data_IF_330301592606
#
_entry.id   IF_330301592606
#
_cell.length_a   1.000
_cell.length_b   1.000
_cell.length_c   1.000
_cell.angle_alpha   90.00
_cell.angle_beta   90.00
_cell.angle_gamma   90.00
#
_symmetry.space_group_name_H-M   'P 1'
#
loop_
_entity.id
_entity.type
_entity.pdbx_description
1 polymer ?
#
# COMPACT_ATOMS: atom_id res chain seq x y z
N UNK A 1 1.87 5.13 41.00
CA UNK A 1 2.31 3.58 40.38
C UNK A 1 1.43 3.71 38.82
N UNK A 2 2.29 3.97 38.39
CA UNK A 2 1.61 3.49 36.74
C UNK A 2 1.18 2.23 36.29
N UNK A 3 0.85 1.86 35.99
CA UNK A 3 0.31 0.58 35.56
C UNK A 3 1.04 0.76 34.21
N UNK A 4 1.96 0.10 33.60
CA UNK A 4 2.41 0.11 32.22
C UNK A 4 1.44 -1.57 31.45
N UNK A 5 1.10 -1.18 30.14
CA UNK A 5 0.27 -2.31 29.98
C UNK A 5 1.11 -3.38 29.47
N UNK A 6 0.12 -4.61 29.42
CA UNK A 6 1.04 -6.30 29.61
C UNK A 6 2.24 -5.89 28.14
N UNK A 7 2.79 -6.77 28.38
CA UNK A 7 4.54 -7.02 27.98
C UNK A 7 4.00 -7.11 25.78
N UNK A 8 2.99 -8.24 25.95
CA UNK A 8 2.23 -8.85 24.90
C UNK A 8 1.57 -8.02 24.11
N UNK A 9 0.78 -7.02 24.64
CA UNK A 9 0.31 -6.11 23.91
C UNK A 9 1.14 -4.60 23.24
N UNK A 10 2.50 -4.72 23.77
CA UNK A 10 3.51 -3.37 23.51
C UNK A 10 4.53 -3.97 22.16
N UNK A 11 4.33 -5.56 22.00
CA UNK A 11 5.20 -5.85 20.78
C UNK A 11 4.29 -5.68 19.75
N UNK A 12 3.06 -6.06 19.86
CA UNK A 12 2.13 -5.76 18.75
C UNK A 12 2.30 -4.65 18.18
N UNK A 13 1.84 -3.80 19.44
CA UNK A 13 1.92 -1.93 19.10
C UNK A 13 2.69 -1.86 18.12
N UNK A 14 3.72 -1.77 18.56
CA UNK A 14 5.64 -1.85 17.89
C UNK A 14 5.65 -1.98 16.75
N UNK A 15 5.35 -3.87 16.51
CA UNK A 15 5.20 -3.81 14.91
C UNK A 15 4.14 -3.36 13.99
N UNK A 16 2.64 -2.86 14.30
CA UNK A 16 1.71 -2.21 13.75
C UNK A 16 2.33 -0.55 13.59
N UNK A 17 3.00 -0.01 14.26
CA UNK A 17 3.71 1.17 14.30
C UNK A 17 4.66 1.21 13.78
N UNK A 18 5.61 0.41 13.04
CA UNK A 18 6.80 -0.09 12.55
C UNK A 18 5.98 -0.78 10.97
N UNK A 19 5.31 -1.06 10.78
CA UNK A 19 4.28 -1.26 9.85
C UNK A 19 3.65 -0.23 8.72
N UNK A 20 3.15 0.61 9.47
CA UNK A 20 2.79 2.07 9.89
C UNK A 20 3.64 3.34 8.66
N UNK A 21 4.74 3.28 9.62
CA UNK A 21 6.06 3.99 9.37
C UNK A 21 6.75 3.62 7.79
N UNK A 22 6.79 1.87 7.28
CA UNK A 22 7.07 1.86 6.48
C UNK A 22 6.09 1.51 5.44
N UNK A 23 4.64 2.06 5.63
CA UNK A 23 3.59 2.01 4.48
C UNK A 23 3.43 3.72 4.07
N UNK A 24 4.20 4.59 5.49
CA UNK A 24 4.15 5.78 5.04
C UNK A 24 5.27 6.90 4.11
N UNK A 25 6.57 6.11 4.62
CA UNK A 25 7.36 5.98 3.52
C UNK A 25 7.37 5.28 2.04
N UNK A 26 6.63 4.58 1.62
CA UNK A 26 5.74 4.14 0.43
C UNK A 26 4.55 4.95 0.33
N UNK A 27 4.33 5.14 0.99
CA UNK A 27 2.62 5.79 0.75
C UNK A 27 2.86 7.38 0.44
N UNK A 28 3.88 7.72 0.93
CA UNK A 28 4.29 9.18 0.62
C UNK A 28 3.79 9.99 -1.17
N UNK A 29 4.30 8.63 -1.49
CA UNK A 29 4.37 8.68 -3.34
C UNK A 29 2.99 8.74 -3.66
N UNK A 30 2.09 8.19 -2.95
CA UNK A 30 0.76 7.88 -3.21
C UNK A 30 -0.30 9.47 -2.90
N UNK A 31 0.41 9.79 -1.86
CA UNK A 31 -0.63 11.41 -1.93
C UNK A 31 0.09 12.44 -2.66
N UNK A 32 1.32 12.67 -3.05
CA UNK A 32 2.09 13.35 -3.85
C UNK A 32 0.99 12.80 -5.72
N UNK A 33 1.05 11.96 -5.94
CA UNK A 33 0.24 11.28 -7.17
C UNK A 33 -1.40 11.96 -7.31
N UNK A 34 -1.78 12.20 -5.93
CA UNK A 34 -3.19 12.00 -5.70
C UNK A 34 -3.59 13.48 -6.36
N UNK A 35 -2.19 14.91 -5.69
CA UNK A 35 -2.25 15.98 -5.42
C UNK A 35 -2.10 16.22 -6.99
N UNK A 36 -1.51 15.63 -8.11
CA UNK A 36 -0.85 15.96 -9.17
C UNK A 36 -2.00 15.27 -9.84
N UNK A 37 -2.95 14.48 -9.89
CA UNK A 37 -4.25 13.47 -10.68
C UNK A 37 -4.88 15.34 -10.50
N UNK A 38 -5.29 15.78 -9.19
CA UNK A 38 -6.48 16.58 -9.09
C UNK A 38 -5.82 18.02 -9.97
N UNK A 39 -4.37 18.16 -9.67
CA UNK A 39 -4.09 19.19 -10.44
C UNK A 39 -4.73 19.46 -12.14
N UNK A 40 -3.94 18.20 -12.84
CA UNK A 40 -4.38 18.10 -14.12
C UNK A 40 -5.65 17.60 -14.87
N UNK A 41 -7.08 17.26 -13.69
CA UNK A 41 -8.26 17.25 -13.59
C UNK A 41 -8.65 18.69 -13.59
N UNK A 42 -8.31 19.96 -12.76
CA UNK A 42 -8.67 21.13 -12.70
C UNK A 42 -8.18 21.90 -14.05
N UNK A 43 -6.65 21.51 -14.22
CA UNK A 43 -6.66 22.35 -15.22
C UNK A 43 -6.97 21.78 -16.80
N UNK A 44 -7.70 21.18 -17.14
CA UNK A 44 -7.70 20.36 -18.38
C UNK A 44 -9.75 20.57 -18.51
N UNK A 45 -10.24 20.63 -17.21
CA UNK A 45 -12.18 21.27 -16.71
C UNK A 45 -12.09 22.20 -17.53
N UNK A 46 -13.30 22.19 -18.63
CA UNK A 46 -14.08 23.30 -19.08
C UNK A 46 -14.46 24.28 -17.73
N UNK A 47 -13.85 25.26 -17.87
CA UNK A 47 -14.70 26.17 -16.91
C UNK A 47 -15.91 26.98 -17.07
N UNK A 48 -16.75 26.05 -16.69
CA UNK A 48 -18.36 27.36 -16.92
C UNK A 48 -18.60 28.29 -16.16
N UNK A 49 -18.58 29.53 -16.60
CA UNK A 49 -18.72 31.06 -16.07
C UNK A 49 -20.28 30.96 -14.91
N UNK A 50 -20.30 31.36 -13.70
CA UNK A 50 -21.29 31.42 -13.03
C UNK A 50 -22.32 32.68 -13.68
N UNK A 51 -23.40 32.90 -14.83
CA UNK A 51 -24.16 34.19 -14.62
C UNK A 51 -25.23 34.50 -13.77
N UNK A 52 -25.49 35.49 -13.38
CA UNK A 52 -26.46 36.02 -12.79
C UNK A 52 -27.97 35.49 -12.68
N UNK A 53 -28.41 35.34 -13.98
CA UNK A 53 -29.34 34.59 -14.43
C UNK A 53 -29.64 32.63 -13.78
N UNK A 54 -28.33 31.84 -13.64
CA UNK A 54 -28.61 31.12 -12.95
C UNK A 54 -29.09 31.15 -11.36
N UNK A 55 -28.01 32.20 -11.36
CA UNK A 55 -28.48 32.52 -9.46
C UNK A 55 -29.99 32.96 -9.56
N UNK A 56 -30.64 33.51 -10.06
CA UNK A 56 -31.86 34.09 -10.06
C UNK A 56 -32.56 32.65 -10.13
N UNK A 57 -32.76 32.11 -11.09
CA UNK A 57 -33.62 30.61 -11.32
C UNK A 57 -33.09 29.87 -9.99
N UNK A 58 -31.92 29.46 -9.31
CA UNK A 58 -31.73 29.08 -8.37
C UNK A 58 -32.05 29.73 -7.16
N UNK A 59 -32.59 30.96 -7.25
CA UNK A 59 -33.47 31.95 -5.63
C UNK A 59 -34.85 31.32 -6.31
N UNK A 60 -35.27 31.16 -7.38
CA UNK A 60 -36.55 30.95 -7.87
C UNK A 60 -36.76 29.29 -7.29
N UNK A 61 -36.17 28.50 -7.19
CA UNK A 61 -36.31 26.78 -6.40
C UNK A 61 -36.39 26.94 -5.15
N UNK A 62 -35.65 28.22 -4.89
CA UNK A 62 -35.62 28.01 -3.53
C UNK A 62 -37.23 28.98 -2.76
N UNK A 63 -37.85 29.73 -3.63
CA UNK A 63 -38.80 30.48 -3.16
C UNK A 63 -39.98 29.40 -3.34
N UNK A 64 -39.56 28.48 -4.45
CA UNK A 64 -40.59 27.62 -4.84
C UNK A 64 -40.42 26.29 -3.95
N UNK A 65 -39.58 25.58 -3.25
CA UNK A 65 -39.24 24.92 -2.35
C UNK A 65 -39.20 23.40 -3.30
N UNK A 66 -38.40 23.76 -4.60
CA UNK A 66 -38.26 22.08 -5.36
C UNK A 66 -37.00 22.31 -5.33
N UNK A 67 -36.68 20.80 -5.36
CA UNK A 67 -34.98 19.93 -5.62
C UNK A 67 -33.92 20.84 -5.98
N UNK A 68 -33.21 21.29 -5.19
CA UNK A 68 -32.56 20.83 -3.81
C UNK A 68 -33.17 21.49 -2.82
N UNK A 69 -34.13 22.13 -2.84
CA UNK A 69 -34.42 22.90 -1.92
C UNK A 69 -36.10 22.09 -0.40
N UNK A 70 -36.12 21.05 -1.15
CA UNK A 70 -37.18 20.44 -0.24
C UNK A 70 -36.98 19.83 1.30
N UNK A 71 -35.51 20.32 1.60
CA UNK A 71 -35.34 20.24 2.78
C UNK A 71 -35.16 21.40 3.36
N UNK A 72 -34.89 21.06 5.11
CA UNK A 72 -34.01 22.51 5.74
C UNK A 72 -32.85 22.46 5.87
N UNK A 73 -32.53 22.66 4.72
CA UNK A 73 -30.84 22.96 4.82
C UNK A 73 -30.54 23.72 3.40
N UNK A 74 -29.59 24.90 3.85
CA UNK A 74 -28.86 25.27 2.39
C UNK A 74 -28.61 24.75 1.18
N UNK A 75 -29.57 24.80 0.20
CA UNK A 75 -29.20 24.11 -0.85
C UNK A 75 -28.87 24.81 -2.05
N UNK A 76 -27.71 25.92 -2.18
CA UNK A 76 -28.19 26.74 -2.93
C UNK A 76 -26.93 26.60 -3.64
N UNK A 77 -26.12 25.99 -3.57
CA UNK A 77 -24.83 25.90 -4.66
C UNK A 77 -25.27 24.45 -5.12
N UNK A 78 -25.86 23.55 -4.72
CA UNK A 78 -26.86 22.41 -4.94
C UNK A 78 -27.80 22.67 -6.91
N UNK A 79 -28.05 23.66 -6.19
CA UNK A 79 -29.07 24.71 -6.65
C UNK A 79 -28.68 25.66 -8.21
N UNK A 80 -27.49 26.04 -7.80
CA UNK A 80 -26.37 26.53 -8.86
C UNK A 80 -26.34 25.57 -9.85
N UNK A 81 -25.21 24.48 -9.17
CA UNK A 81 -25.17 23.29 -10.00
C UNK A 81 -26.31 22.67 -10.88
N UNK A 82 -27.07 22.29 -11.05
CA UNK A 82 -28.39 22.04 -11.50
C UNK A 82 -29.02 23.06 -13.01
N UNK A 83 -28.81 24.48 -11.61
CA UNK A 83 -29.20 25.29 -12.87
C UNK A 83 -28.07 25.38 -14.19
N UNK A 84 -26.71 25.16 -13.81
CA UNK A 84 -25.83 25.75 -14.44
C UNK A 84 -25.83 24.19 -15.87
N UNK A 85 -26.04 22.91 -15.41
CA UNK A 85 -26.33 21.39 -16.44
C UNK A 85 -27.61 21.82 -16.96
N UNK A 86 -28.62 22.35 -16.44
CA UNK A 86 -29.43 23.11 -17.56
C UNK A 86 -29.37 23.73 -18.66
N UNK A 87 -28.58 24.99 -18.28
CA UNK A 87 -28.39 25.85 -19.20
C UNK A 87 -27.21 25.06 -20.58
N UNK A 88 -26.13 24.19 -19.98
CA UNK A 88 -25.50 23.44 -21.00
C UNK A 88 -26.26 22.24 -21.70
N UNK A 89 -27.18 21.49 -21.12
CA UNK A 89 -27.87 20.95 -21.78
C UNK A 89 -28.58 21.19 -23.01
N UNK A 90 -29.28 22.75 -22.69
CA UNK A 90 -30.12 23.88 -23.89
C UNK A 90 -29.41 24.20 -24.91
N UNK A 91 -27.66 24.40 -24.10
CA UNK A 91 -27.03 24.91 -25.46
C UNK A 91 -26.02 24.05 -26.17
N UNK A 92 -26.59 22.79 -25.96
CA UNK A 92 -25.96 21.60 -27.07
C UNK A 92 -26.08 21.89 -28.30
N UNK A 93 -24.73 21.59 -28.84
CA UNK A 93 -24.45 21.89 -30.79
C UNK A 93 -24.66 20.57 -31.16
N UNK A 94 -24.23 19.58 -30.71
CA UNK A 94 -24.99 18.01 -31.41
C UNK A 94 -25.74 17.08 -30.44
N UNK A 95 -26.46 16.42 -31.60
CA UNK A 95 -27.16 15.47 -31.17
C UNK A 95 -26.65 14.49 -30.51
N UNK A 96 -25.59 14.07 -30.75
CA UNK A 96 -24.95 12.67 -30.44
C UNK A 96 -24.05 13.38 -29.65
N UNK A 97 -24.14 14.46 -28.80
CA UNK A 97 -23.18 14.24 -27.68
C UNK A 97 -24.43 13.95 -26.21
N UNK A 98 -23.56 13.16 -25.59
CA UNK A 98 -24.18 12.56 -24.10
C UNK A 98 -23.65 13.50 -22.78
N UNK A 99 -24.70 14.21 -22.10
CA UNK A 99 -23.97 14.97 -21.23
C UNK A 99 -24.74 13.84 -19.63
N UNK A 100 -23.41 14.33 -18.76
CA UNK A 100 -23.75 13.14 -17.57
C UNK A 100 -23.86 14.28 -15.90
N UNK A 101 -25.00 14.01 -15.69
CA UNK A 101 -24.54 14.83 -14.00
C UNK A 101 -24.68 13.91 -13.16
N UNK A 102 -23.24 13.62 -12.91
CA UNK A 102 -23.18 12.65 -11.21
C UNK A 102 -23.07 13.64 -9.87
N UNK A 103 -23.60 12.47 -8.98
CA UNK A 103 -23.66 13.25 -7.97
C UNK A 103 -24.07 12.11 -7.05
N UNK A 104 -22.52 12.40 -5.90
CA UNK A 104 -22.92 11.29 -4.71
C UNK A 104 -24.25 12.15 -4.07
N UNK A 105 -24.71 13.26 -3.34
CA UNK A 105 -25.89 13.91 -2.78
C UNK A 105 -26.95 13.14 -3.34
N UNK A 106 -27.25 11.72 -3.04
CA UNK A 106 -28.66 11.16 -3.20
C UNK A 106 -29.96 11.93 -2.23
N UNK A 107 -29.41 12.62 -1.57
CA UNK A 107 -30.56 13.25 -0.71
C UNK A 107 -30.95 13.90 -1.64
N UNK A 108 -30.75 15.09 -1.74
CA UNK A 108 -31.14 16.14 -2.71
C UNK A 108 -31.49 15.92 -4.59
N UNK A 109 -30.87 15.07 -4.46
CA UNK A 109 -30.90 14.82 -6.46
C UNK A 109 -31.84 13.08 -6.75
N UNK A 110 -31.86 12.85 -5.89
CA UNK A 110 -32.61 11.21 -6.26
C UNK A 110 -33.88 11.26 -5.35
N UNK A 111 -34.49 10.50 -6.50
CA UNK A 111 -35.68 9.34 -5.79
C UNK A 111 -36.15 9.11 -4.47
N UNK A 112 -36.23 9.58 -3.16
CA UNK A 112 -36.08 9.16 -1.86
C UNK A 112 -37.44 7.97 -1.83
N UNK A 113 -38.25 8.00 -2.12
CA UNK A 113 -39.91 7.12 -2.58
C UNK A 113 -39.62 6.20 -2.81
N UNK A 114 -38.59 6.19 -3.63
CA UNK A 114 -37.93 4.76 -4.70
C UNK A 114 -36.72 4.74 -4.65
N UNK A 115 -36.24 4.43 -5.91
CA UNK A 115 -34.67 4.31 -6.32
C UNK A 115 -33.92 5.54 -6.46
N UNK A 116 -33.10 5.50 -5.20
CA UNK A 116 -32.07 6.40 -5.16
C UNK A 116 -31.37 6.39 -6.14
N UNK A 117 -31.09 5.64 -7.06
CA UNK A 117 -30.03 5.68 -8.77
C UNK A 117 -31.22 6.50 -9.70
N UNK A 118 -32.29 6.86 -9.51
CA UNK A 118 -33.15 7.67 -10.30
C UNK A 118 -33.20 8.97 -9.68
N UNK A 119 -33.40 9.84 -10.93
CA UNK A 119 -33.43 11.43 -10.16
C UNK A 119 -34.53 11.52 -9.48
N UNK A 120 -34.20 12.76 -8.78
CA UNK A 120 -35.95 13.69 -7.61
C UNK A 120 -37.12 13.92 -9.04
N UNK A 121 -38.20 13.54 -8.75
CA UNK A 121 -38.89 13.62 -9.54
C UNK A 121 -39.14 15.21 -10.06
N UNK A 122 -39.17 16.23 -9.46
CA UNK A 122 -38.81 17.51 -9.75
C UNK A 122 -37.87 17.76 -10.94
N UNK A 123 -36.36 16.76 -11.00
CA UNK A 123 -35.31 16.97 -11.83
C UNK A 123 -35.80 15.89 -13.16
N UNK A 124 -36.82 14.97 -12.56
CA UNK A 124 -36.46 13.56 -13.86
C UNK A 124 -37.24 13.87 -15.45
N UNK A 125 -37.81 15.13 -15.44
CA UNK A 125 -37.52 15.77 -16.45
C UNK A 125 -36.52 16.59 -17.28
N UNK A 126 -35.60 16.81 -16.81
CA UNK A 126 -33.81 16.67 -17.52
C UNK A 126 -33.25 15.63 -17.69
N UNK A 127 -33.76 14.34 -17.78
CA UNK A 127 -33.24 13.18 -17.81
C UNK A 127 -33.67 11.98 -19.15
N UNK A 128 -33.69 12.35 -20.10
CA UNK A 128 -33.75 11.45 -21.11
C UNK A 128 -33.58 10.11 -21.61
N UNK A 129 -32.38 9.48 -20.99
CA UNK A 129 -31.73 8.79 -21.31
C UNK A 129 -30.86 8.45 -22.56
N UNK A 130 -31.13 9.78 -23.46
CA UNK A 130 -30.59 9.87 -24.70
C UNK A 130 -29.51 10.60 -24.70
N UNK A 131 -29.94 12.03 -24.04
CA UNK A 131 -28.99 12.80 -24.44
C UNK A 131 -28.46 13.30 -23.35
N UNK A 132 -29.35 13.07 -22.09
CA UNK A 132 -29.05 13.60 -20.79
C UNK A 132 -28.88 12.14 -19.90
N UNK A 133 -27.84 12.01 -18.92
CA UNK A 133 -27.80 10.96 -17.69
C UNK A 133 -27.72 11.51 -16.60
N UNK A 134 -28.65 11.17 -15.50
CA UNK A 134 -28.30 11.08 -13.96
C UNK A 134 -27.47 9.61 -13.74
N UNK A 135 -26.78 10.19 -13.17
CA UNK A 135 -25.79 9.02 -12.13
C UNK A 135 -25.20 8.98 -10.98
N UNK A 136 -25.58 8.27 -10.09
CA UNK A 136 -24.84 8.39 -8.71
C UNK A 136 -23.44 7.88 -8.54
N UNK A 137 -23.05 7.65 -9.41
CA UNK A 137 -21.11 6.89 -9.52
C UNK A 137 -20.74 7.76 -10.81
N UNK A 138 -19.68 7.96 -11.59
CA UNK A 138 -18.76 8.23 -12.49
C UNK A 138 -18.61 6.73 -12.91
N UNK A 139 -17.82 6.02 -12.62
CA UNK A 139 -17.35 4.43 -12.91
C UNK A 139 -18.43 4.11 -13.71
N UNK A 140 -19.47 3.31 -13.43
CA UNK A 140 -20.46 2.53 -14.10
C UNK A 140 -21.15 3.61 -15.39
N UNK A 141 -21.05 5.08 -15.41
CA UNK A 141 -21.59 5.57 -16.05
C UNK A 141 -20.12 5.81 -17.41
N UNK A 142 -19.24 6.39 -17.07
CA UNK A 142 -17.87 5.74 -18.01
C UNK A 142 -17.88 4.31 -18.57
N UNK A 143 -18.33 3.59 -17.80
CA UNK A 143 -18.53 1.91 -18.70
C UNK A 143 -19.40 1.93 -19.61
N UNK A 144 -20.45 3.04 -19.60
CA UNK A 144 -21.11 2.77 -20.74
C UNK A 144 -20.78 3.42 -22.05
N UNK A 145 -19.46 3.99 -22.09
CA UNK A 145 -19.15 4.51 -22.81
C UNK A 145 -17.54 4.63 -23.00
N UNK A 146 -16.74 3.90 -22.52
CA UNK A 146 -15.34 3.31 -22.68
C UNK A 146 -14.78 2.65 -21.59
N UNK A 147 -15.67 1.02 -21.80
CA UNK A 147 -15.12 0.25 -20.53
C UNK A 147 -13.97 -0.37 -20.82
N UNK A 148 -13.25 -0.07 -21.99
CA UNK A 148 -11.99 -0.89 -22.46
C UNK A 148 -10.86 0.36 -21.60
N UNK A 149 -11.37 1.73 -21.87
CA UNK A 149 -10.17 2.84 -21.55
C UNK A 149 -10.47 2.58 -19.79
N UNK A 150 -11.65 2.13 -19.08
CA UNK A 150 -11.62 1.91 -17.83
C UNK A 150 -10.78 0.65 -17.32
N UNK A 151 -10.99 -0.41 -18.00
CA UNK A 151 -10.28 -1.37 -18.06
C UNK A 151 -8.87 -0.96 -17.67
N UNK A 152 -8.33 -1.06 -18.50
CA UNK A 152 -7.36 -0.43 -19.21
C UNK A 152 -6.08 0.59 -17.78
N UNK A 153 -7.30 1.35 -17.20
CA UNK A 153 -6.62 2.40 -16.18
C UNK A 153 -6.81 1.94 -14.81
N UNK A 154 -7.20 0.74 -14.39
CA UNK A 154 -7.77 0.33 -13.44
C UNK A 154 -6.52 -1.25 -13.64
N UNK A 155 -6.38 -1.69 -14.67
CA UNK A 155 -5.29 -2.58 -14.53
C UNK A 155 -3.99 -1.89 -14.47
N UNK A 156 -3.92 -0.35 -15.25
CA UNK A 156 -2.71 0.43 -14.63
C UNK A 156 -1.84 0.49 -12.93
N UNK A 157 -3.53 1.19 -12.29
CA UNK A 157 -3.56 1.08 -11.09
C UNK A 157 -3.37 0.13 -10.36
N UNK A 158 -4.20 -0.77 -10.12
CA UNK A 158 -4.41 -2.24 -9.46
C UNK A 158 -3.33 -2.78 -9.47
N UNK A 159 -2.47 -3.06 -10.52
CA UNK A 159 -1.68 -3.94 -10.89
C UNK A 159 -0.19 -3.00 -9.95
N UNK A 160 -0.44 -3.13 -8.62
CA UNK A 160 0.78 -2.50 -8.09
C UNK A 160 1.03 -3.79 -7.46
N UNK A 161 2.65 -4.26 -7.31
CA UNK A 161 2.82 -5.06 -6.15
C UNK A 161 3.13 -4.30 -4.71
N UNK A 162 2.26 -5.33 -4.05
CA UNK A 162 2.05 -4.50 -2.74
C UNK A 162 4.10 -4.97 -2.10
N UNK A 163 4.58 -4.25 -1.66
CA UNK A 163 5.84 -4.18 -0.90
C UNK A 163 5.70 -5.46 0.03
N UNK A 164 6.30 -6.56 0.16
CA UNK A 164 6.78 -7.14 1.92
C UNK A 164 6.18 -6.38 2.57
N UNK A 165 5.98 -7.59 4.19
CA UNK A 165 5.69 -5.86 5.10
C UNK A 165 6.84 -6.22 6.08
N UNK A 166 7.01 -5.31 6.68
CA UNK A 166 8.29 -5.17 7.37
C UNK A 166 8.45 -6.61 8.13
N UNK A 167 7.73 -7.41 8.46
CA UNK A 167 7.63 -8.20 9.64
C UNK A 167 7.91 -9.41 8.86
N UNK A 168 7.43 -9.54 7.54
CA UNK A 168 7.86 -10.57 6.16
C UNK A 168 9.44 -10.50 6.21
N UNK A 169 9.79 -9.30 6.05
CA UNK A 169 11.19 -9.04 5.52
C UNK A 169 12.23 -9.54 6.90
N UNK A 170 11.97 -9.27 8.53
CA UNK A 170 12.48 -9.63 9.37
C UNK A 170 12.64 -10.98 9.44
N UNK A 171 11.37 -11.85 9.28
CA UNK A 171 11.59 -13.47 9.38
C UNK A 171 12.43 -13.72 8.23
N UNK A 172 12.55 -13.22 7.25
CA UNK A 172 13.25 -13.67 6.09
C UNK A 172 14.49 -13.11 6.22
N UNK A 173 15.00 -12.29 6.95
CA UNK A 173 16.77 -11.97 7.30
C UNK A 173 17.14 -12.99 8.25
N UNK A 174 16.17 -13.16 9.55
CA UNK A 174 16.58 -14.08 10.78
C UNK A 174 16.76 -15.64 10.07
N UNK A 175 15.77 -16.27 9.28
CA UNK A 175 15.74 -17.47 8.03
C UNK A 175 17.36 -17.32 7.35
N UNK A 176 17.56 -16.60 6.46
CA UNK A 176 18.69 -16.56 5.88
C UNK A 176 19.88 -16.86 6.44
N UNK A 177 20.07 -15.60 7.46
CA UNK A 177 20.81 -15.38 8.45
C UNK A 177 21.39 -17.01 9.52
N UNK A 178 20.38 -17.10 9.56
CA UNK A 178 20.94 -18.97 10.13
C UNK A 178 21.28 -20.18 8.85
N UNK A 179 20.45 -19.83 7.81
CA UNK A 179 21.20 -20.73 7.17
C UNK A 179 22.69 -20.32 6.79
N UNK A 180 23.18 -19.14 6.78
CA UNK A 180 24.20 -18.83 6.37
C UNK A 180 24.97 -19.08 6.91
N UNK A 181 24.50 -19.00 8.46
CA UNK A 181 25.36 -19.14 9.70
C UNK A 181 25.61 -20.74 9.93
N UNK A 182 24.86 -21.32 10.16
CA UNK A 182 24.53 -22.95 9.75
C UNK A 182 25.53 -23.46 8.87
N UNK A 183 25.46 -22.83 7.43
CA UNK A 183 26.71 -23.41 6.77
C UNK A 183 28.25 -23.21 7.35
N UNK A 184 28.26 -21.94 7.87
CA UNK A 184 30.01 -21.94 8.34
C UNK A 184 30.13 -22.74 9.03
N UNK A 185 29.37 -22.82 10.23
CA UNK A 185 29.60 -23.28 11.69
C UNK A 185 29.88 -24.97 11.18
N UNK A 186 29.15 -26.00 10.01
CA UNK A 186 29.55 -26.68 9.31
C UNK A 186 30.82 -27.05 8.49
N UNK A 187 31.45 -25.53 7.78
CA UNK A 187 32.43 -25.70 7.43
C UNK A 187 33.96 -25.60 8.61
N UNK A 188 33.89 -24.55 9.56
CA UNK A 188 34.42 -24.64 10.74
C UNK A 188 34.31 -26.08 11.58
N UNK A 189 33.48 -27.16 11.55
CA UNK A 189 33.21 -28.35 12.38
C UNK A 189 34.08 -29.05 11.19
N UNK A 190 33.94 -29.21 9.71
CA UNK A 190 34.75 -29.78 8.93
C UNK A 190 36.33 -29.49 9.20
N UNK A 191 37.07 -28.33 9.60
CA UNK A 191 38.22 -28.01 9.78
C UNK A 191 38.61 -28.50 11.12
N UNK A 192 38.03 -28.21 12.05
CA UNK A 192 38.42 -29.19 12.74
C UNK A 192 38.36 -30.48 13.06
N UNK A 193 37.40 -31.43 12.74
CA UNK A 193 37.73 -32.71 12.31
C UNK A 193 38.76 -32.88 11.25
N UNK A 194 39.49 -32.19 10.74
CA UNK A 194 40.43 -32.28 9.92
C UNK A 194 41.84 -31.64 10.39
N UNK A 195 41.58 -31.24 11.60
CA UNK A 195 42.99 -30.65 12.25
C UNK A 195 43.50 -29.68 11.47
N UNK A 196 42.77 -28.99 10.53
CA UNK A 196 42.89 -27.52 10.29
C UNK A 196 42.62 -26.51 10.88
N UNK A 197 41.88 -26.45 12.33
CA UNK A 197 41.43 -25.50 12.96
C UNK A 197 41.43 -26.29 14.41
N UNK A 198 42.23 -25.77 15.44
CA UNK A 198 42.28 -26.25 16.37
C UNK A 198 41.35 -25.71 17.66
N UNK A 199 40.71 -26.92 18.47
CA UNK A 199 40.72 -26.16 20.10
C UNK A 199 41.43 -25.93 20.82
N UNK A 200 40.99 -24.83 21.94
CA UNK A 200 42.20 -23.73 22.75
C UNK A 200 41.59 -23.82 23.77
N UNK A 201 42.23 -23.95 25.03
CA UNK A 201 41.36 -23.22 26.29
C UNK A 201 41.44 -21.34 25.63
N UNK A 202 40.83 -20.79 26.96
CA UNK A 202 40.61 -19.35 26.89
C UNK A 202 41.71 -18.87 27.75
N UNK A 203 42.45 -19.33 28.61
CA UNK A 203 43.69 -19.44 28.72
C UNK A 203 44.44 -19.03 27.60
N UNK A 204 45.09 -20.16 27.08
CA UNK A 204 45.74 -20.62 25.86
C UNK A 204 45.43 -19.59 25.01
N UNK A 205 44.03 -19.37 24.45
CA UNK A 205 43.85 -17.93 23.34
C UNK A 205 44.41 -16.98 23.49
N UNK A 206 43.85 -15.93 25.19
CA UNK A 206 44.45 -15.00 25.52
C UNK A 206 46.20 -14.64 25.22
N UNK A 207 46.58 -15.63 25.84
CA UNK A 207 48.33 -15.76 25.84
C UNK A 207 48.95 -16.12 24.23
N UNK A 208 47.95 -16.11 23.45
CA UNK A 208 48.23 -16.23 21.63
C UNK A 208 48.84 -15.14 20.95
N UNK A 209 49.30 -14.41 20.28
CA UNK A 209 49.79 -13.09 19.57
C UNK A 209 48.55 -13.45 18.70
N UNK A 210 47.75 -12.09 18.13
CA UNK A 210 46.79 -11.47 17.07
C UNK A 210 46.72 -12.55 15.89
N UNK A 211 47.92 -12.72 15.25
CA UNK A 211 48.39 -13.40 14.30
C UNK A 211 48.09 -14.77 14.12
N UNK A 212 47.76 -15.34 15.38
CA UNK A 212 47.72 -17.30 15.34
C UNK A 212 46.43 -17.06 16.03
N UNK A 213 45.71 -16.05 15.87
CA UNK A 213 43.79 -16.40 16.88
C UNK A 213 43.16 -16.65 14.95
N UNK A 214 43.78 -16.96 14.02
CA UNK A 214 42.43 -17.29 12.59
C UNK A 214 41.95 -18.87 13.50
N UNK A 215 43.43 -19.35 12.97
CA UNK A 215 43.21 -21.20 12.92
C UNK A 215 42.62 -21.55 14.27
N UNK A 216 42.20 -21.18 15.25
CA UNK A 216 41.82 -21.53 16.30
C UNK A 216 40.54 -20.78 17.15
N UNK A 217 39.86 -21.79 17.77
CA UNK A 217 38.69 -21.30 18.47
C UNK A 217 38.72 -21.88 20.31
N UNK A 218 37.79 -21.57 20.78
CA UNK A 218 37.76 -21.03 22.08
C UNK A 218 37.20 -22.81 22.55
N UNK A 219 37.57 -23.66 23.09
CA UNK A 219 36.83 -25.05 23.56
C UNK A 219 35.05 -24.79 23.99
N UNK A 220 34.92 -23.50 24.98
CA UNK A 220 33.58 -23.42 25.33
C UNK A 220 32.53 -22.32 24.70
N UNK A 221 33.37 -22.08 23.44
CA UNK A 221 32.41 -20.99 22.44
C UNK A 221 32.45 -22.52 21.46
N UNK A 222 33.14 -22.72 21.17
CA UNK A 222 32.50 -24.64 20.28
C UNK A 222 31.28 -24.72 20.73
N UNK A 223 31.31 -25.52 21.95
CA UNK A 223 29.92 -25.93 22.97
C UNK A 223 28.56 -24.82 23.02
N UNK A 224 29.54 -23.91 22.77
CA UNK A 224 28.01 -23.06 22.85
C UNK A 224 27.43 -23.19 21.45
N UNK A 225 28.44 -22.85 20.24
CA UNK A 225 28.33 -23.51 18.66
C UNK A 225 27.47 -24.21 18.33
N UNK A 226 27.99 -25.38 18.94
CA UNK A 226 27.33 -26.59 18.86
C UNK A 226 25.70 -26.91 19.21
N UNK A 227 25.36 -26.61 20.17
CA UNK A 227 23.82 -26.35 20.83
C UNK A 227 23.70 -25.29 19.71
N UNK A 228 23.52 -24.37 19.35
CA UNK A 228 23.14 -23.10 18.61
C UNK A 228 23.08 -24.28 17.38
N UNK A 229 23.79 -25.07 16.54
CA UNK A 229 22.99 -25.92 15.16
C UNK A 229 22.04 -26.38 15.75
N UNK A 230 22.04 -27.23 16.82
CA UNK A 230 20.95 -28.09 16.70
C UNK A 230 19.77 -27.35 17.17
N UNK A 231 19.47 -25.98 17.91
CA UNK A 231 18.46 -25.26 18.21
C UNK A 231 18.44 -24.84 16.42
N UNK A 232 19.22 -24.41 15.56
CA UNK A 232 18.88 -24.24 14.13
C UNK A 232 18.44 -25.20 13.44
N UNK A 233 18.80 -26.56 13.30
CA UNK A 233 18.06 -27.69 12.98
C UNK A 233 16.64 -28.03 13.76
N UNK A 234 16.43 -27.69 14.68
CA UNK A 234 14.95 -27.71 15.30
C UNK A 234 14.05 -26.81 14.62
N UNK A 235 14.60 -25.33 14.16
CA UNK A 235 13.70 -23.90 13.66
C UNK A 235 13.54 -23.96 12.24
N UNK A 236 14.60 -24.70 11.42
CA UNK A 236 14.46 -24.24 10.35
C UNK A 236 13.62 -26.01 9.39
N UNK A 237 14.16 -27.10 10.39
CA UNK A 237 13.96 -28.37 9.48
C UNK A 237 14.93 -28.44 8.72
N UNK A 238 14.45 -30.18 8.76
CA UNK A 238 15.67 -30.50 7.47
C UNK A 238 15.60 -30.11 6.15
N UNK A 239 14.56 -29.29 5.15
CA UNK A 239 14.68 -29.05 4.22
C UNK A 239 15.39 -27.30 3.82
N UNK A 240 15.23 -27.21 5.18
CA UNK A 240 15.99 -25.33 4.83
C UNK A 240 17.50 -25.17 5.40
N UNK A 241 18.19 -26.27 5.63
CA UNK A 241 19.94 -26.69 6.64
C UNK A 241 20.67 -27.11 5.71
N UNK A 242 20.29 -27.31 4.19
CA UNK A 242 21.35 -27.84 2.96
C UNK A 242 21.27 -29.27 3.04
N UNK A 243 22.15 -29.72 2.38
CA UNK A 243 23.66 -29.14 1.27
C UNK A 243 22.85 -28.67 0.34
N UNK A 244 23.74 -27.24 -0.23
CA UNK A 244 23.05 -26.47 -0.83
C UNK A 244 24.48 -26.84 -2.03
N UNK A 245 24.03 -26.18 -3.34
CA UNK A 245 24.53 -26.06 -4.38
C UNK A 245 25.51 -24.82 -4.39
N UNK A 246 26.19 -24.31 -5.75
CA UNK A 246 26.87 -23.16 -5.47
C UNK A 246 25.65 -22.04 -6.06
N UNK A 247 25.11 -22.31 -6.61
CA UNK A 247 23.63 -21.32 -6.62
C UNK A 247 22.44 -21.59 -5.99
N UNK A 248 22.57 -22.04 -5.29
CA UNK A 248 21.59 -22.12 -4.27
C UNK A 248 22.33 -21.31 -2.97
N UNK A 249 23.46 -21.72 -3.15
CA UNK A 249 24.02 -21.07 -2.18
C UNK A 249 24.81 -19.61 -2.26
N UNK A 250 25.04 -18.70 -3.76
CA UNK A 250 24.68 -17.84 -4.10
C UNK A 250 23.43 -17.11 -4.04
N UNK A 251 22.31 -17.91 -4.32
CA UNK A 251 20.97 -16.87 -3.86
C UNK A 251 20.89 -16.54 -2.61
N UNK A 252 20.98 -17.76 -1.91
CA UNK A 252 20.80 -17.21 -0.44
C UNK A 252 21.73 -15.82 -0.01
N UNK A 253 22.77 -15.76 -0.12
CA UNK A 253 23.56 -14.63 0.32
C UNK A 253 23.18 -13.82 -0.38
N UNK A 254 22.40 -13.66 -2.01
CA UNK A 254 22.08 -12.58 -2.25
C UNK A 254 20.67 -12.16 -2.12
N UNK A 255 20.36 -12.62 -1.32
CA UNK A 255 18.49 -13.00 -1.08
C UNK A 255 18.92 -12.03 0.40
N UNK A 256 19.85 -12.61 1.34
CA UNK A 256 20.11 -11.68 2.36
C UNK A 256 20.48 -10.45 2.48
N UNK A 257 22.16 -10.52 1.73
CA UNK A 257 22.04 -9.26 1.29
C UNK A 257 21.29 -8.36 0.85
N UNK A 258 20.74 -8.25 0.09
CA UNK A 258 19.27 -7.93 -0.92
C UNK A 258 18.05 -7.31 0.14
N UNK A 259 17.38 -7.74 1.13
CA UNK A 259 16.89 -7.62 3.31
C UNK A 259 17.63 -7.08 3.37
N UNK A 260 18.91 -7.09 3.94
CA UNK A 260 19.26 -5.98 4.71
C UNK A 260 19.71 -4.95 4.43
N UNK A 261 20.05 -4.52 2.75
CA UNK A 261 20.59 -3.37 2.29
C UNK A 261 18.58 -2.54 2.22
N UNK A 262 17.88 -3.69 2.05
CA UNK A 262 16.38 -2.51 2.34
C UNK A 262 16.21 -2.61 3.91
N UNK A 263 16.95 -3.10 4.83
CA UNK A 263 16.54 -2.87 5.93
C UNK A 263 17.55 -1.56 6.84
N UNK A 264 18.37 -1.13 5.60
CA UNK A 264 18.93 0.00 6.01
C UNK A 264 20.85 -0.73 6.24
N UNK A 265 21.29 -1.62 6.01
CA UNK A 265 22.63 -2.00 6.11
C UNK A 265 23.30 -1.94 4.86
N UNK A 266 24.85 -2.19 5.04
CA UNK A 266 25.42 -2.33 3.68
C UNK A 266 25.46 -3.23 2.99
N UNK A 267 25.21 -3.09 1.50
CA UNK A 267 25.05 -4.34 0.45
C UNK A 267 25.62 -5.92 0.64
N UNK A 268 27.32 -5.45 1.16
CA UNK A 268 28.27 -6.54 1.34
C UNK A 268 27.90 -7.05 2.54
N UNK A 269 27.13 -6.64 3.77
CA UNK A 269 26.93 -7.32 5.27
C UNK A 269 26.41 -8.74 5.40
N UNK A 270 27.32 -9.46 5.08
CA UNK A 270 26.81 -10.81 5.17
C UNK A 270 27.62 -11.49 6.98
N UNK A 271 28.11 -10.60 7.32
CA UNK A 271 28.38 -11.40 8.75
C UNK A 271 27.36 -12.17 9.58
N UNK A 272 27.56 -13.54 9.98
CA UNK A 272 26.66 -14.33 10.93
C UNK A 272 27.11 -14.32 12.12
#
# INVERSE_FOLDING_TARGET
>A
MLKFAPQDGRDAAIQRLNEVDHRIVVGGEAVNDAVEIIEKMFSSATHIALIDTIKARAADRAIAKIAPFHRQRNGIDDAILIETYIDVIAAKSSTDDVYGFVTHNTHDFSDRSGDTRLPHPDLAALFDNSGSRYATNLGPLLGEFAEDLLDEVKFEREFGQEPRKLSELLEAEHRLFKQVWYNRHWNLRTAIERSKHRLVSREEWEQMPSKKRNDVTIDTVWEVALASAKRTEDELGPDEIGPWDDFEWGMINGKLSAIRWMLGDDWDMLDT
#
